data_IF_613621675793
#
_entry.id   IF_613621675793
#
_cell.length_a   1.000
_cell.length_b   1.000
_cell.length_c   1.000
_cell.angle_alpha   90.00
_cell.angle_beta   90.00
_cell.angle_gamma   90.00
#
_symmetry.space_group_name_H-M   'P 1'
#
loop_
_entity.id
_entity.type
_entity.pdbx_description
1 polymer ?
#
# COMPACT_ATOMS: atom_id res chain seq x y z
N UNK A 1 -1.70 -36.13 -31.00
CA UNK A 1 -1.38 -34.82 -30.25
C UNK A 1 -1.49 -34.53 -28.41
N UNK A 2 -0.75 -35.02 -28.26
CA UNK A 2 -0.70 -34.81 -26.64
C UNK A 2 -0.71 -33.25 -26.23
N UNK A 3 -2.26 -32.88 -26.03
CA UNK A 3 -2.72 -31.41 -25.71
C UNK A 3 -1.92 -30.89 -24.75
N UNK A 4 -0.26 -30.37 -24.61
CA UNK A 4 0.22 -29.56 -23.38
C UNK A 4 -0.75 -28.95 -22.32
N UNK A 5 -1.09 -29.48 -21.23
CA UNK A 5 -1.41 -28.89 -20.16
C UNK A 5 -1.70 -27.43 -20.52
N UNK A 6 -2.71 -26.90 -20.45
CA UNK A 6 -2.77 -25.45 -20.27
C UNK A 6 -2.42 -24.72 -18.85
N UNK A 7 -2.61 -25.10 -18.05
CA UNK A 7 -2.30 -25.30 -16.79
C UNK A 7 -0.51 -25.08 -16.55
N UNK A 8 0.45 -25.24 -17.44
CA UNK A 8 1.55 -25.58 -17.74
C UNK A 8 2.19 -24.53 -18.47
N UNK A 9 1.04 -24.01 -19.53
CA UNK A 9 1.87 -22.78 -20.28
C UNK A 9 0.86 -22.03 -19.84
N UNK A 10 0.34 -21.74 -18.53
CA UNK A 10 0.27 -20.30 -17.67
C UNK A 10 1.24 -20.31 -16.57
N UNK A 11 1.28 -20.86 -15.79
CA UNK A 11 2.68 -21.70 -15.23
C UNK A 11 3.93 -20.67 -15.62
N UNK A 12 4.46 -21.64 -16.91
CA UNK A 12 5.78 -21.03 -17.59
C UNK A 12 5.65 -19.38 -18.39
N UNK A 13 4.55 -19.06 -18.52
CA UNK A 13 4.07 -17.24 -18.78
C UNK A 13 4.00 -16.78 -17.51
N UNK A 14 3.94 -16.93 -15.99
CA UNK A 14 3.96 -16.22 -15.06
C UNK A 14 4.99 -16.53 -14.55
N UNK A 15 6.64 -17.46 -14.75
CA UNK A 15 7.90 -17.63 -14.61
C UNK A 15 8.51 -16.49 -15.41
N UNK A 16 7.81 -16.16 -16.61
CA UNK A 16 8.48 -15.90 -17.55
C UNK A 16 8.20 -14.33 -17.34
N UNK A 17 6.63 -13.80 -16.67
CA UNK A 17 6.13 -12.90 -16.29
C UNK A 17 6.82 -12.30 -15.09
N UNK A 18 6.40 -12.60 -14.10
CA UNK A 18 6.72 -12.07 -12.88
C UNK A 18 8.17 -11.95 -12.09
N UNK A 19 9.17 -12.59 -12.91
CA UNK A 19 10.27 -12.40 -12.54
C UNK A 19 10.80 -12.28 -11.08
N UNK A 20 10.27 -13.12 -10.48
CA UNK A 20 10.95 -13.94 -9.11
C UNK A 20 11.74 -15.00 -9.45
N UNK A 21 11.81 -15.61 -10.25
CA UNK A 21 12.62 -16.44 -11.05
C UNK A 21 13.87 -15.71 -11.88
N UNK A 22 15.26 -15.89 -10.82
CA UNK A 22 16.52 -15.04 -11.46
C UNK A 22 16.44 -16.80 -12.11
N UNK A 23 17.02 -16.96 -13.48
CA UNK A 23 17.30 -18.06 -14.09
C UNK A 23 19.00 -18.42 -13.07
N UNK A 24 18.45 -19.67 -12.39
CA UNK A 24 19.73 -20.26 -11.39
C UNK A 24 19.15 -20.09 -9.59
N UNK A 25 18.43 -19.15 -9.23
CA UNK A 25 17.78 -19.23 -8.18
C UNK A 25 16.62 -20.29 -7.82
N UNK A 26 16.57 -21.32 -7.35
CA UNK A 26 15.39 -21.86 -7.18
C UNK A 26 14.51 -21.44 -6.04
N UNK A 27 14.76 -20.73 -5.08
CA UNK A 27 14.46 -20.17 -3.86
C UNK A 27 13.06 -19.88 -3.58
N UNK A 28 12.43 -19.41 -4.46
CA UNK A 28 10.76 -19.25 -4.48
C UNK A 28 10.00 -19.70 -5.04
N UNK A 29 9.69 -21.18 -5.79
CA UNK A 29 9.29 -21.83 -6.73
C UNK A 29 8.51 -22.53 -5.60
N UNK A 30 8.35 -22.97 -4.55
CA UNK A 30 7.28 -23.45 -3.71
C UNK A 30 7.59 -22.86 -2.30
N UNK A 31 6.57 -22.23 -1.85
CA UNK A 31 6.02 -21.60 -0.46
C UNK A 31 4.82 -23.07 0.07
N UNK A 32 5.33 -23.77 1.24
CA UNK A 32 4.64 -24.56 1.28
C UNK A 32 3.86 -23.53 2.82
N UNK A 33 2.65 -24.27 3.43
CA UNK A 33 2.30 -23.67 4.23
C UNK A 33 3.00 -23.22 5.63
N UNK A 34 4.52 -23.65 6.27
CA UNK A 34 4.92 -22.69 6.96
C UNK A 34 6.08 -22.20 6.77
N UNK A 35 6.50 -22.12 5.66
CA UNK A 35 7.12 -20.57 4.44
C UNK A 35 5.76 -19.69 4.68
N UNK A 36 4.43 -19.97 4.42
CA UNK A 36 3.95 -18.84 4.15
C UNK A 36 2.99 -18.35 5.37
N UNK A 37 3.63 -18.97 6.28
CA UNK A 37 3.16 -18.45 7.82
C UNK A 37 4.04 -17.87 8.54
N UNK A 38 5.64 -18.01 8.02
CA UNK A 38 6.72 -16.97 8.52
C UNK A 38 6.70 -15.99 7.38
N UNK A 39 6.36 -15.63 6.23
CA UNK A 39 5.65 -14.53 5.95
C UNK A 39 5.04 -13.75 6.57
N UNK A 40 3.88 -14.09 6.41
CA UNK A 40 2.90 -13.74 7.32
C UNK A 40 3.43 -12.96 8.72
N UNK A 41 4.13 -13.58 9.58
CA UNK A 41 4.73 -13.42 10.91
C UNK A 41 5.81 -11.81 10.50
N UNK A 42 6.74 -12.75 9.48
CA UNK A 42 7.59 -10.96 9.10
C UNK A 42 6.34 -10.10 8.20
N UNK A 43 5.73 -10.13 7.89
CA UNK A 43 4.86 -8.98 7.05
C UNK A 43 4.15 -8.40 8.18
N UNK A 44 3.60 -9.18 9.69
CA UNK A 44 2.96 -8.60 10.58
C UNK A 44 4.13 -7.90 11.76
N UNK A 45 5.39 -8.18 11.85
CA UNK A 45 6.91 -7.54 12.37
C UNK A 45 6.84 -6.42 11.44
N UNK A 46 6.60 -6.26 10.03
CA UNK A 46 6.98 -5.32 9.11
C UNK A 46 5.89 -4.04 9.68
N UNK A 47 4.76 -4.81 9.53
CA UNK A 47 4.02 -3.49 10.28
C UNK A 47 3.82 -2.84 11.44
N UNK A 48 4.16 -4.05 12.35
CA UNK A 48 4.65 -3.71 14.03
C UNK A 48 5.40 -2.21 14.11
N UNK A 49 7.06 -3.05 12.97
CA UNK A 49 7.96 -2.09 13.70
C UNK A 49 7.37 -0.57 12.55
N UNK A 50 6.32 -0.11 11.63
CA UNK A 50 5.50 0.74 11.25
C UNK A 50 5.54 1.98 11.95
N UNK A 51 4.54 0.59 12.71
CA UNK A 51 3.60 1.72 14.00
C UNK A 51 4.84 2.35 14.91
N UNK A 52 5.62 1.10 15.36
CA UNK A 52 6.93 1.59 16.38
C UNK A 52 7.43 2.50 15.96
N UNK A 53 8.05 3.15 14.59
CA UNK A 53 8.49 3.97 14.26
C UNK A 53 7.66 5.51 14.00
N UNK A 54 6.29 4.93 13.95
CA UNK A 54 5.52 6.18 13.61
C UNK A 54 5.14 6.62 15.15
N UNK A 55 5.20 6.09 16.23
CA UNK A 55 5.10 6.45 17.51
C UNK A 55 6.33 7.16 17.90
N UNK A 56 7.67 6.76 17.59
CA UNK A 56 8.87 7.37 17.48
C UNK A 56 9.03 8.60 16.94
N UNK A 57 8.62 8.67 15.85
CA UNK A 57 8.45 9.79 15.26
C UNK A 57 7.58 11.18 16.10
N UNK A 58 6.17 10.49 16.17
CA UNK A 58 5.17 11.21 17.15
C UNK A 58 5.61 11.79 17.93
N UNK A 59 6.77 10.83 19.02
CA UNK A 59 7.76 11.31 20.06
C UNK A 59 8.46 12.57 19.85
N UNK A 60 9.17 12.26 18.55
CA UNK A 60 10.27 13.15 18.27
C UNK A 60 9.83 14.50 18.07
N UNK A 61 8.11 14.44 17.20
CA UNK A 61 8.02 15.77 16.94
C UNK A 61 7.57 16.63 18.13
N UNK A 62 6.70 15.69 18.67
CA UNK A 62 6.74 16.79 20.77
C UNK A 62 7.73 17.48 21.29
N UNK A 63 8.73 16.67 21.13
CA UNK A 63 10.38 17.41 21.55
C UNK A 63 10.75 18.80 20.52
N UNK A 64 10.22 18.11 19.18
CA UNK A 64 10.48 19.34 18.39
C UNK A 64 9.52 20.29 18.22
N UNK A 65 8.15 20.34 19.08
CA UNK A 65 7.59 21.19 18.82
C UNK A 65 6.59 21.44 17.87
N UNK A 66 6.42 20.41 16.85
CA UNK A 66 5.59 20.24 15.90
C UNK A 66 4.37 19.74 15.89
N UNK A 67 4.16 18.66 17.38
CA UNK A 67 2.82 18.22 18.49
C UNK A 67 2.77 19.04 19.75
N UNK A 68 1.89 19.74 19.81
CA UNK A 68 1.94 20.33 20.85
C UNK A 68 0.61 20.13 22.20
N UNK A 69 1.22 19.93 23.29
CA UNK A 69 -0.05 19.05 24.41
C UNK A 69 -0.40 20.52 24.92
N UNK A 70 -1.50 20.82 25.02
CA UNK A 70 -2.24 22.27 26.41
C UNK A 70 -2.52 21.67 27.50
N UNK A 71 -2.02 22.84 28.27
CA UNK A 71 -2.54 22.42 29.92
C UNK A 71 -4.29 21.57 29.90
N UNK A 72 -4.73 22.03 28.90
CA UNK A 72 -6.22 21.26 28.60
C UNK A 72 -6.10 20.07 27.93
N UNK A 73 -5.33 19.28 27.45
CA UNK A 73 -4.96 18.07 27.06
C UNK A 73 -5.37 17.91 25.58
N UNK A 74 -5.46 19.64 25.20
CA UNK A 74 -6.00 19.37 23.49
C UNK A 74 -4.52 19.01 22.51
N UNK A 75 -4.48 18.39 21.57
CA UNK A 75 -3.73 18.26 20.83
C UNK A 75 -3.75 19.16 19.78
N UNK A 76 -2.35 19.93 19.06
CA UNK A 76 -2.08 20.91 18.10
C UNK A 76 -0.99 20.58 17.18
N UNK A 77 -1.33 20.08 16.15
CA UNK A 77 -0.56 20.07 14.93
C UNK A 77 0.35 21.36 14.41
N UNK A 78 1.24 21.19 14.39
CA UNK A 78 1.86 22.48 13.39
C UNK A 78 2.12 21.89 12.16
N UNK A 79 2.06 22.64 11.43
CA UNK A 79 2.61 22.17 10.02
C UNK A 79 3.86 21.53 9.59
N UNK A 80 3.68 20.65 9.07
CA UNK A 80 4.70 19.52 8.43
C UNK A 80 4.73 18.24 9.67
N UNK A 81 3.94 18.44 10.78
CA UNK A 81 3.95 17.82 11.96
C UNK A 81 3.81 16.16 11.20
N UNK A 82 2.40 16.00 10.66
CA UNK A 82 1.92 14.57 9.80
C UNK A 82 2.72 14.07 9.17
N UNK A 83 3.47 15.52 8.01
CA UNK A 83 4.72 14.52 6.82
C UNK A 83 5.67 13.60 7.75
N UNK A 84 6.35 14.93 8.93
CA UNK A 84 7.00 13.87 9.86
C UNK A 84 6.83 13.27 10.53
N UNK A 85 5.63 13.02 10.82
CA UNK A 85 5.17 11.99 11.62
C UNK A 85 5.07 10.27 10.62
N UNK A 86 4.95 10.28 9.26
CA UNK A 86 4.44 9.87 8.25
C UNK A 86 5.82 9.01 7.76
N UNK A 87 6.72 9.77 8.37
CA UNK A 87 8.48 8.87 8.29
C UNK A 87 8.47 7.84 8.57
N UNK A 88 7.72 7.32 10.06
CA UNK A 88 7.65 6.41 10.71
C UNK A 88 7.24 4.98 9.35
N UNK A 89 6.49 5.43 8.23
CA UNK A 89 6.05 4.40 7.13
C UNK A 89 6.98 3.42 6.70
N UNK A 90 8.51 4.11 6.98
CA UNK A 90 9.81 3.40 6.32
C UNK A 90 10.12 2.07 7.06
N UNK A 91 9.07 1.94 8.18
CA UNK A 91 9.28 0.65 8.79
C UNK A 91 8.88 -0.75 7.89
N UNK A 92 7.66 -0.56 7.21
CA UNK A 92 6.96 -1.48 6.29
C UNK A 92 8.04 -1.94 5.73
N UNK A 93 8.77 -1.31 5.13
CA UNK A 93 9.82 -1.69 4.02
C UNK A 93 11.12 -2.44 4.96
N UNK A 94 11.18 -2.18 5.87
CA UNK A 94 12.69 -2.23 6.28
C UNK A 94 12.87 -4.36 6.22
N UNK A 95 11.77 -4.93 6.61
CA UNK A 95 12.02 -6.52 6.96
C UNK A 95 12.15 -6.96 5.51
N UNK A 96 10.76 -6.64 4.51
CA UNK A 96 10.71 -7.10 3.38
C UNK A 96 12.05 -7.34 2.66
N UNK A 97 12.74 -6.06 2.43
CA UNK A 97 14.09 -5.78 2.10
C UNK A 97 15.44 -6.68 2.71
N UNK A 98 15.01 -6.65 3.96
CA UNK A 98 16.28 -7.75 5.01
C UNK A 98 15.86 -8.81 4.22
N UNK A 99 14.71 -9.30 3.88
CA UNK A 99 14.46 -10.73 3.70
C UNK A 99 14.82 -10.40 2.28
N UNK A 100 14.09 -10.50 1.28
CA UNK A 100 14.45 -10.33 -0.50
C UNK A 100 16.25 -10.58 -0.36
N UNK A 101 16.93 -9.78 0.58
CA UNK A 101 18.12 -9.43 0.98
C UNK A 101 19.21 -10.73 1.14
N UNK A 102 18.55 -11.53 2.48
CA UNK A 102 19.15 -12.44 2.88
C UNK A 102 19.08 -13.69 1.67
N UNK A 103 17.87 -13.49 1.40
CA UNK A 103 18.25 -15.08 0.29
C UNK A 103 18.68 -14.49 -1.25
N UNK A 104 19.03 -13.77 -1.52
CA UNK A 104 19.96 -12.82 -2.71
C UNK A 104 18.57 -13.14 -3.89
N UNK A 105 17.59 -12.77 -3.44
CA UNK A 105 16.58 -11.78 -3.96
C UNK A 105 16.57 -10.51 -4.71
N UNK A 106 16.79 -10.45 -5.40
CA UNK A 106 16.74 -9.14 -6.78
C UNK A 106 15.38 -8.32 -5.48
N UNK A 107 15.80 -6.90 -5.39
CA UNK A 107 14.55 -5.93 -5.31
C UNK A 107 13.57 -5.31 -6.33
N UNK A 108 13.89 -6.33 -7.33
CA UNK A 108 13.04 -6.30 -8.92
C UNK A 108 11.25 -7.30 -8.17
N UNK A 109 11.80 -8.39 -7.66
CA UNK A 109 10.94 -9.20 -6.91
C UNK A 109 9.93 -8.44 -6.31
N UNK A 110 10.51 -7.42 -5.22
CA UNK A 110 9.11 -6.81 -4.53
C UNK A 110 8.92 -5.86 -5.15
N UNK A 111 8.95 -5.90 -6.66
CA UNK A 111 8.69 -4.51 -7.38
C UNK A 111 8.93 -3.27 -7.71
N UNK A 112 10.11 -3.04 -6.97
CA UNK A 112 11.25 -2.16 -7.56
C UNK A 112 11.83 -2.34 -8.82
N UNK A 113 11.05 -2.05 -9.80
CA UNK A 113 11.43 -2.45 -10.96
C UNK A 113 10.99 -1.24 -11.95
N UNK A 114 11.22 -0.31 -13.01
CA UNK A 114 10.48 -0.09 -13.84
C UNK A 114 10.77 -0.42 -15.18
N UNK A 115 9.71 -0.84 -16.25
CA UNK A 115 9.98 -0.59 -17.70
C UNK A 115 9.73 0.87 -18.30
N UNK A 116 8.84 0.73 -18.36
CA UNK A 116 8.55 2.21 -19.08
C UNK A 116 7.51 3.57 -18.41
N UNK A 117 8.61 3.92 -16.97
CA UNK A 117 8.46 4.87 -16.43
C UNK A 117 7.07 5.89 -16.48
N UNK A 118 7.30 6.49 -17.79
CA UNK A 118 6.05 7.35 -18.03
C UNK A 118 4.84 6.89 -18.31
N UNK A 119 5.01 5.53 -19.15
CA UNK A 119 3.54 4.90 -19.37
C UNK A 119 3.51 4.31 -18.26
N UNK A 120 3.48 4.20 -16.81
CA UNK A 120 3.13 3.40 -15.59
C UNK A 120 3.00 4.62 -14.65
N UNK A 121 3.32 5.72 -14.90
CA UNK A 121 2.83 7.35 -14.33
C UNK A 121 1.92 7.63 -14.65
N UNK A 122 1.21 7.38 -16.20
CA UNK A 122 -0.15 8.13 -16.59
C UNK A 122 -0.89 6.77 -16.47
N UNK A 123 -0.88 5.52 -16.42
CA UNK A 123 -1.67 5.08 -15.70
C UNK A 123 -2.07 4.53 -14.19
N UNK A 124 -0.71 5.11 -13.51
CA UNK A 124 -0.99 5.50 -12.21
C UNK A 124 -2.12 6.48 -11.82
N UNK A 125 -1.97 7.30 -12.62
CA UNK A 125 -2.53 8.84 -12.46
C UNK A 125 -4.25 8.52 -12.88
N UNK A 126 -4.33 7.66 -14.08
CA UNK A 126 -6.02 7.72 -14.21
C UNK A 126 -6.40 6.65 -13.34
N UNK A 127 -5.56 5.47 -12.61
CA UNK A 127 -6.59 4.88 -12.07
C UNK A 127 -6.27 5.51 -10.37
N UNK A 128 -5.36 6.18 -9.67
CA UNK A 128 -5.32 7.00 -8.96
C UNK A 128 -6.83 8.05 -8.96
N UNK A 129 -7.18 8.21 -10.01
CA UNK A 129 -7.92 9.76 -10.35
C UNK A 129 -9.85 8.86 -9.89
N UNK A 130 -9.50 7.28 -11.07
CA UNK A 130 -10.66 6.34 -10.64
C UNK A 130 -11.03 5.97 -9.12
N UNK A 131 -9.84 5.57 -8.31
CA UNK A 131 -10.06 5.53 -6.75
C UNK A 131 -10.58 6.25 -6.35
N UNK A 132 -9.82 7.41 -6.48
CA UNK A 132 -10.23 8.63 -5.58
C UNK A 132 -11.92 8.90 -5.64
N UNK A 133 -12.52 8.97 -6.80
CA UNK A 133 -13.50 9.01 -7.51
C UNK A 133 -14.71 8.11 -6.32
N UNK A 134 -14.43 7.16 -6.57
CA UNK A 134 -14.51 5.58 -5.66
C UNK A 134 -14.64 5.73 -4.20
N UNK A 135 -13.69 6.31 -3.86
CA UNK A 135 -13.30 6.48 -2.65
C UNK A 135 -14.27 7.92 -1.93
N UNK A 136 -14.52 8.52 -2.63
CA UNK A 136 -15.61 9.81 -2.05
C UNK A 136 -17.00 9.19 -2.20
N UNK A 137 -17.20 8.37 -3.20
CA UNK A 137 -18.86 7.61 -3.50
C UNK A 137 -18.84 6.93 -2.12
N UNK A 138 -18.04 6.03 -2.45
CA UNK A 138 -18.38 5.00 -1.04
C UNK A 138 -18.11 5.59 0.61
N UNK A 139 -17.66 6.94 0.28
CA UNK A 139 -17.76 7.95 1.70
C UNK A 139 -19.24 8.65 1.57
N UNK A 140 -20.09 9.02 0.77
CA UNK A 140 -20.98 9.38 0.94
C UNK A 140 -22.01 8.33 0.78
N UNK A 141 -21.64 7.44 0.63
CA UNK A 141 -22.76 5.94 1.16
C UNK A 141 -22.35 5.51 2.35
N UNK A 142 -21.01 5.71 3.40
CA UNK A 142 -20.42 4.75 4.34
C UNK A 142 -21.76 6.37 5.23
N UNK A 143 -21.53 7.63 4.88
CA UNK A 143 -22.16 8.60 6.05
C UNK A 143 -23.70 8.48 5.63
N UNK A 144 -23.79 8.10 4.80
CA UNK A 144 -25.60 8.31 4.27
C UNK A 144 -25.79 6.77 5.16
N UNK A 145 -25.49 6.30 5.29
CA UNK A 145 -25.74 4.28 6.14
C UNK A 145 -25.64 4.39 7.76
N UNK A 146 -24.41 5.59 8.30
CA UNK A 146 -24.35 5.58 9.42
C UNK A 146 -24.39 6.37 10.55
N UNK A 147 -24.89 7.73 9.62
CA UNK A 147 -24.48 9.31 10.09
C UNK A 147 -23.34 9.38 10.87
N UNK A 148 -22.30 8.86 10.73
CA UNK A 148 -20.86 9.14 10.81
C UNK A 148 -20.52 10.58 9.99
N UNK A 149 -19.93 11.53 10.56
CA UNK A 149 -19.23 12.78 9.49
C UNK A 149 -18.11 12.38 8.69
N UNK A 150 -18.60 12.56 7.37
CA UNK A 150 -17.29 12.82 6.29
C UNK A 150 -15.95 13.36 7.28
N UNK A 151 -15.34 12.30 7.14
CA UNK A 151 -13.10 12.93 7.19
C UNK A 151 -13.06 13.93 7.66
N UNK A 152 -14.01 14.89 9.11
CA UNK A 152 -13.33 15.79 9.76
C UNK A 152 -12.11 15.34 10.69
N UNK A 153 -11.33 14.97 9.58
CA UNK A 153 -9.73 14.67 10.34
C UNK A 153 -9.11 15.77 10.33
N UNK A 154 -8.68 17.04 11.20
CA UNK A 154 -7.98 17.98 11.33
C UNK A 154 -6.89 17.46 10.90
N UNK A 155 -6.46 16.54 10.98
CA UNK A 155 -4.70 16.01 11.01
C UNK A 155 -4.70 15.57 9.85
N UNK A 156 -5.42 15.83 8.38
CA UNK A 156 -5.64 15.68 7.09
C UNK A 156 -5.33 17.17 6.29
N UNK A 157 -4.95 18.20 6.98
CA UNK A 157 -4.68 19.52 6.29
C UNK A 157 -3.39 19.40 6.13
N UNK A 158 -3.93 20.80 4.90
CA UNK A 158 -2.51 21.46 4.49
C UNK A 158 -2.59 23.19 4.87
N UNK A 159 -1.60 23.84 6.00
CA UNK A 159 -1.69 24.95 6.17
C UNK A 159 -1.06 26.21 5.17
N UNK A 160 -0.46 25.58 4.11
CA UNK A 160 0.16 26.30 2.98
C UNK A 160 0.13 25.53 1.51
N UNK A 161 0.52 26.34 0.55
CA UNK A 161 0.83 25.49 -0.88
C UNK A 161 2.12 24.77 -0.62
N UNK A 162 3.16 25.08 0.17
CA UNK A 162 4.49 24.31 0.49
C UNK A 162 4.08 23.26 1.12
N UNK A 163 2.92 23.10 2.38
CA UNK A 163 2.83 21.20 2.88
C UNK A 163 2.03 20.83 1.86
N UNK A 164 1.09 21.65 1.10
CA UNK A 164 -0.04 20.80 0.30
C UNK A 164 1.09 19.59 -1.02
N UNK A 165 2.31 20.85 -1.50
CA UNK A 165 3.02 20.14 -1.96
C UNK A 165 3.90 18.86 -1.47
N UNK A 166 4.53 19.51 0.02
CA UNK A 166 4.61 18.61 0.58
C UNK A 166 3.98 16.83 1.00
N UNK A 167 2.37 17.05 1.24
CA UNK A 167 1.50 16.41 1.45
C UNK A 167 1.59 15.11 -0.17
N UNK A 168 1.45 15.88 -1.09
CA UNK A 168 1.66 15.33 -2.25
C UNK A 168 2.93 13.93 -2.45
N UNK A 169 4.47 14.56 -2.22
CA UNK A 169 5.16 13.90 -1.89
C UNK A 169 5.19 13.36 -1.02
N UNK A 170 4.64 13.13 -0.02
CA UNK A 170 4.24 12.26 1.06
C UNK A 170 3.67 10.93 0.75
N UNK A 171 2.51 11.35 0.33
CA UNK A 171 1.45 10.56 -0.09
C UNK A 171 1.97 9.40 -1.23
N UNK A 172 2.57 10.17 -1.84
CA UNK A 172 3.45 9.01 -3.03
C UNK A 172 4.55 8.40 -2.53
N UNK A 173 6.13 8.79 -1.75
CA UNK A 173 6.70 8.19 -2.12
C UNK A 173 7.04 7.98 0.00
N UNK A 174 5.97 8.34 0.39
CA UNK A 174 6.14 7.21 1.57
C UNK A 174 5.32 6.76 2.14
N UNK A 175 4.11 7.17 1.62
CA UNK A 175 2.74 6.46 2.14
C UNK A 175 2.60 5.01 1.24
N UNK A 176 2.42 5.45 -0.25
CA UNK A 176 2.25 4.69 -1.42
C UNK A 176 3.37 3.53 -1.43
N UNK A 177 4.65 4.45 -1.78
CA UNK A 177 5.69 3.49 -1.56
C UNK A 177 5.56 2.38 -0.71
N UNK A 178 5.45 2.87 0.66
CA UNK A 178 6.28 1.81 1.83
C UNK A 178 5.33 0.61 1.89
N UNK A 179 3.42 0.87 1.53
CA UNK A 179 2.54 -0.11 1.90
C UNK A 179 2.38 -0.83 0.66
N UNK A 180 2.53 -0.08 -0.89
CA UNK A 180 2.73 -1.08 -1.98
C UNK A 180 3.00 -2.20 -2.34
N UNK A 181 4.52 -1.54 -1.50
CA UNK A 181 5.73 -2.68 -1.26
C UNK A 181 5.84 -3.79 -0.70
N UNK A 182 5.20 -3.79 0.67
CA UNK A 182 4.47 -4.75 1.19
C UNK A 182 3.56 -5.63 1.23
N UNK A 183 2.37 -5.11 0.80
CA UNK A 183 1.53 -5.60 0.49
C UNK A 183 1.24 -6.27 -1.22
N UNK A 184 1.63 -5.33 -2.16
CA UNK A 184 2.04 -6.04 -3.50
C UNK A 184 3.39 -6.32 -3.63
N UNK A 185 4.13 -5.79 -3.22
CA UNK A 185 5.54 -6.42 -3.80
C UNK A 185 5.61 -7.77 -3.11
N UNK A 186 5.65 -7.45 -1.72
CA UNK A 186 6.24 -8.95 -1.00
C UNK A 186 4.87 -9.55 -0.71
N UNK A 187 3.99 -9.14 0.05
CA UNK A 187 2.94 -10.38 0.23
C UNK A 187 2.04 -10.95 -0.37
N UNK A 188 1.50 -9.93 -1.04
CA UNK A 188 0.92 -10.56 -2.79
C UNK A 188 1.11 -11.65 -3.35
N UNK A 189 2.79 -11.55 -3.95
CA UNK A 189 3.29 -12.42 -4.69
C UNK A 189 3.40 -13.58 -4.05
N UNK A 190 3.64 -13.82 -2.19
CA UNK A 190 4.01 -14.59 -1.93
C UNK A 190 2.62 -15.66 -1.60
N UNK A 191 1.74 -15.04 -1.63
CA UNK A 191 0.42 -15.92 -1.64
C UNK A 191 -0.38 -16.40 -3.27
N UNK A 192 0.34 -15.72 -4.05
CA UNK A 192 0.67 -16.00 -5.68
C UNK A 192 1.07 -17.31 -5.85
N UNK A 193 2.14 -17.26 -5.04
CA UNK A 193 3.05 -18.83 -5.28
C UNK A 193 2.73 -19.44 -4.24
N UNK A 194 2.08 -19.32 -3.35
CA UNK A 194 1.84 -20.01 -2.42
C UNK A 194 0.16 -20.92 -2.68
N UNK A 195 -0.48 -19.74 -3.73
CA UNK A 195 -2.15 -20.96 -4.14
C UNK A 195 -1.57 -21.68 -5.23
N UNK A 196 -0.55 -21.05 -6.01
CA UNK A 196 -0.40 -21.82 -7.34
C UNK A 196 -0.47 -23.24 -7.73
N UNK A 197 -0.46 -24.01 -6.66
CA UNK A 197 -0.23 -25.56 -6.49
C UNK A 197 -1.59 -26.00 -5.96
N UNK A 198 -2.20 -25.25 -5.76
CA UNK A 198 -3.83 -25.56 -5.13
C UNK A 198 -4.85 -25.49 -5.28
N UNK A 199 -4.50 -24.22 -6.33
CA UNK A 199 -5.75 -22.90 -6.80
C UNK A 199 -6.03 -22.43 -8.13
N UNK A 200 -7.21 -23.16 -8.62
CA UNK A 200 -7.25 -22.61 -10.21
C UNK A 200 -7.17 -21.38 -10.56
N UNK A 201 -7.63 -20.26 -9.61
CA UNK A 201 -7.94 -18.69 -9.78
C UNK A 201 -6.76 -18.50 -8.16
N UNK A 202 -5.08 -18.89 -8.47
CA UNK A 202 -4.40 -18.21 -7.38
C UNK A 202 -4.34 -16.95 -7.36
N UNK A 203 -4.53 -15.93 -8.73
CA UNK A 203 -3.72 -14.67 -8.73
C UNK A 203 -4.94 -13.87 -7.82
N UNK A 204 -6.24 -14.24 -8.13
CA UNK A 204 -7.30 -13.78 -7.37
C UNK A 204 -7.43 -13.74 -6.00
N UNK A 205 -6.72 -14.29 -5.49
CA UNK A 205 -7.15 -15.16 -4.31
C UNK A 205 -6.39 -14.69 -3.49
N UNK A 206 -5.11 -14.48 -4.14
CA UNK A 206 -3.73 -13.43 -3.40
C UNK A 206 -4.20 -11.88 -3.87
N UNK A 207 -5.06 -11.40 -4.57
CA UNK A 207 -5.45 -9.92 -4.49
C UNK A 207 -6.33 -10.17 -3.41
N UNK A 208 -7.55 -10.73 -3.22
CA UNK A 208 -8.42 -10.56 -1.99
C UNK A 208 -7.94 -10.89 -0.81
N UNK A 209 -7.39 -11.61 -0.47
CA UNK A 209 -6.56 -11.74 1.12
C UNK A 209 -5.83 -10.57 1.11
N UNK A 210 -5.32 -10.85 0.25
CA UNK A 210 -3.80 -9.36 0.58
C UNK A 210 -4.53 -7.79 0.82
N UNK A 211 -5.60 -8.00 -0.27
CA UNK A 211 -6.44 -6.67 -0.05
C UNK A 211 -7.52 -6.49 1.63
N UNK A 212 -7.78 -7.70 1.69
CA UNK A 212 -8.67 -7.90 3.25
C UNK A 212 -7.60 -7.70 4.63
N UNK A 213 -6.45 -8.66 4.10
CA UNK A 213 -5.33 -7.95 5.25
C UNK A 213 -4.88 -6.67 5.36
N UNK A 214 -4.92 -5.91 4.08
CA UNK A 214 -4.59 -4.31 4.18
C UNK A 214 -5.80 -3.47 4.59
N UNK A 215 -7.46 -3.79 4.25
CA UNK A 215 -8.25 -3.34 4.87
C UNK A 215 -8.28 -3.20 6.80
N UNK A 216 -8.41 -4.60 6.97
CA UNK A 216 -8.06 -4.79 8.56
C UNK A 216 -7.42 -4.36 9.45
N UNK A 217 -6.00 -3.94 9.00
CA UNK A 217 -4.97 -3.67 9.73
C UNK A 217 -5.06 -2.31 9.48
N UNK A 218 -5.69 -1.20 8.73
CA UNK A 218 -6.23 0.28 9.52
C UNK A 218 -7.06 0.70 10.23
N UNK A 219 -7.51 -0.64 10.89
CA UNK A 219 -8.25 -0.21 12.57
C UNK A 219 -9.53 0.37 12.37
N UNK A 220 -10.31 0.80 11.09
CA UNK A 220 -11.33 1.62 11.09
C UNK A 220 -12.48 1.00 10.42
N UNK A 221 -13.42 0.49 10.67
CA UNK A 221 -14.33 -0.37 10.45
C UNK A 221 -15.18 -0.17 9.43
N UNK A 222 -15.51 1.49 9.34
CA UNK A 222 -16.18 2.32 8.49
C UNK A 222 -15.58 2.40 7.19
N UNK A 223 -14.31 2.55 7.10
CA UNK A 223 -13.64 2.27 6.24
C UNK A 223 -12.96 0.95 5.64
N UNK A 224 -13.42 -0.33 6.25
CA UNK A 224 -13.12 -1.67 5.74
C UNK A 224 -13.69 -1.76 4.12
N UNK A 225 -14.93 -1.46 3.91
CA UNK A 225 -15.78 -1.42 2.62
C UNK A 225 -14.62 -1.10 1.28
N UNK A 226 -14.42 0.21 1.74
CA UNK A 226 -13.65 1.29 0.64
C UNK A 226 -12.04 0.77 0.78
N UNK A 227 -11.90 0.49 1.83
CA UNK A 227 -10.30 0.35 1.58
C UNK A 227 -9.77 -1.18 1.33
N UNK A 228 -10.84 -2.32 1.04
CA UNK A 228 -10.76 -3.67 0.47
C UNK A 228 -11.29 -3.48 -1.18
N UNK A 229 -11.64 -2.70 -1.35
CA UNK A 229 -12.11 -2.41 -2.87
C UNK A 229 -10.81 -1.50 -3.48
N UNK A 230 -10.15 -0.60 -3.17
CA UNK A 230 -9.41 -0.02 -3.08
C UNK A 230 -8.13 -0.74 -3.39
N UNK A 231 -7.78 -1.83 -2.43
CA UNK A 231 -7.47 -2.83 -2.64
C UNK A 231 -7.22 -3.95 -3.44
N UNK A 232 -8.00 -4.30 -3.83
CA UNK A 232 -8.11 -5.21 -5.10
C UNK A 232 -7.98 -4.50 -6.30
N UNK A 233 -8.06 -2.91 -6.43
CA UNK A 233 -7.92 -2.18 -7.81
C UNK A 233 -5.86 -2.16 -7.80
N UNK A 234 -5.84 -1.84 -6.58
CA UNK A 234 -4.37 -1.78 -6.32
C UNK A 234 -3.48 -3.08 -6.83
N UNK A 235 -4.23 -4.26 -6.21
CA UNK A 235 -3.68 -5.38 -6.62
C UNK A 235 -3.58 -5.98 -7.69
N UNK A 236 -5.05 -6.19 -8.41
CA UNK A 236 -5.31 -6.19 -9.76
C UNK A 236 -3.79 -4.97 -10.61
N UNK A 237 -3.89 -3.72 -10.24
CA UNK A 237 -3.30 -3.26 -11.34
C UNK A 237 -1.32 -3.60 -11.10
N UNK A 238 -0.97 -3.99 -9.58
CA UNK A 238 0.21 -4.69 -9.96
C UNK A 238 0.34 -5.88 -10.93
N UNK A 239 -0.53 -6.52 -10.71
CA UNK A 239 -0.84 -7.92 -12.09
C UNK A 239 -0.71 -7.45 -12.96
N UNK A 240 -1.86 -6.69 -13.22
CA UNK A 240 -1.84 -5.77 -14.80
C UNK A 240 -0.27 -5.12 -15.37
N UNK A 241 0.37 -4.92 -13.98
CA UNK A 241 1.65 -3.96 -14.62
C UNK A 241 2.95 -5.02 -14.49
N UNK A 242 2.40 -6.10 -14.37
CA UNK A 242 3.94 -7.55 -14.24
C UNK A 242 4.62 -7.18 -12.87
N UNK A 243 3.73 -6.57 -11.63
CA UNK A 243 4.42 -6.16 -10.59
C UNK A 243 5.63 -5.23 -10.90
N UNK A 244 5.61 -4.38 -11.27
CA UNK A 244 5.84 -2.93 -10.80
C UNK A 244 5.30 -1.97 -10.12
N UNK A 245 5.67 -1.29 -9.41
CA UNK A 245 5.24 -0.77 -8.65
C UNK A 245 4.95 0.74 -8.90
N UNK A 246 4.93 1.22 -10.35
CA UNK A 246 5.39 2.37 -10.23
C UNK A 246 3.62 2.65 -10.56
N UNK A 247 2.76 2.37 -11.26
CA UNK A 247 1.36 2.72 -11.14
C UNK A 247 0.75 2.40 -10.10
N UNK A 248 0.65 1.35 -9.29
CA UNK A 248 -0.15 1.32 -7.88
C UNK A 248 0.52 2.42 -6.62
N UNK A 249 2.06 2.55 -6.47
CA UNK A 249 2.29 3.58 -6.07
C UNK A 249 1.59 4.98 -6.85
N UNK A 250 1.81 5.48 -7.30
CA UNK A 250 1.01 6.01 -8.05
C UNK A 250 -0.32 6.91 -7.68
N UNK A 251 -0.72 5.54 -8.60
CA UNK A 251 -2.36 5.42 -7.48
C UNK A 251 -2.75 5.90 -6.37
N UNK A 252 -2.08 4.60 -5.92
CA UNK A 252 -2.39 5.22 -4.23
C UNK A 252 -1.88 6.43 -3.62
N UNK A 253 -0.77 6.93 -3.85
CA UNK A 253 -0.85 8.61 -3.57
C UNK A 253 -1.59 9.46 -3.94
N UNK A 254 -1.73 9.16 -5.43
CA UNK A 254 -3.12 9.99 -5.83
C UNK A 254 -4.60 10.24 -5.26
N UNK A 255 -4.86 9.09 -4.70
CA UNK A 255 -5.64 8.67 -3.85
C UNK A 255 -6.18 9.56 -2.36
N UNK A 256 -5.03 8.95 -1.99
CA UNK A 256 -4.72 9.64 -0.61
C UNK A 256 -4.77 11.51 -0.55
N UNK A 257 -3.48 11.73 -1.49
CA UNK A 257 -2.99 13.33 -2.00
C UNK A 257 -4.79 13.93 -2.03
N UNK A 258 -5.80 13.25 -2.57
CA UNK A 258 -7.18 13.96 -3.17
C UNK A 258 -7.68 13.76 -2.10
N UNK A 259 -7.68 13.00 -1.36
CA UNK A 259 -8.26 13.29 -0.20
C UNK A 259 -8.01 14.33 1.18
N UNK A 260 -6.64 14.24 1.05
CA UNK A 260 -5.99 16.23 1.71
C UNK A 260 -6.46 16.94 0.93
N UNK A 261 -6.49 17.26 0.20
CA UNK A 261 -6.63 18.28 -0.79
C UNK A 261 -7.95 18.86 -0.52
N UNK A 262 -9.04 17.41 -0.72
CA UNK A 262 -10.71 17.78 -0.85
C UNK A 262 -10.85 18.62 0.86
N UNK A 263 -10.23 17.65 2.00
CA UNK A 263 -10.19 18.51 3.39
C UNK A 263 -9.73 19.70 3.25
N UNK A 264 -8.55 19.97 2.84
CA UNK A 264 -8.27 21.36 2.96
C UNK A 264 -8.74 22.53 2.52
N UNK A 265 -9.77 21.96 1.31
CA UNK A 265 -9.84 22.97 0.39
C UNK A 265 -11.91 23.07 0.74
N UNK A 266 -12.78 22.30 1.25
CA UNK A 266 -13.97 21.74 1.37
C UNK A 266 -14.47 21.57 2.98
N UNK A 267 -13.64 21.75 3.74
CA UNK A 267 -14.08 21.34 5.16
C UNK A 267 -13.59 22.49 6.08
N UNK A 268 -12.87 23.40 5.68
CA UNK A 268 -13.05 24.93 6.49
C UNK A 268 -13.88 25.46 5.83
N UNK A 269 -14.64 25.91 6.97
CA UNK A 269 -15.83 27.14 6.22
C UNK A 269 -14.72 28.30 6.15
N UNK A 270 -15.24 29.10 5.35
CA UNK A 270 -14.84 30.50 4.93
C UNK A 270 -14.94 31.23 5.90
#
# INVERSE_FOLDING_TARGET
MVMDDPDFLEMEEAETRIGIFEPGRWLERDIDWDKMFRILLLSGAAFALGMALTVVTTLLAVVMGLVRITPSLNIIFEPWSFIFISLGQFGFVILPIRYVRKYGISLRAIGIKAKKPAKEIVIGIIAGLGMLTLSMFLTLITVELTGEPLFQDEMLLAHDTLELIGWALCMILVVGFTEEVLFRGFLQRRFEIYFSSSKKRYKDWAVVITSFIFAVLHLDIYGVPTRLLLGIILGLLAQSRNYSLVSPIIAHGINNFGLVFWNTYYLLPA
#
